data_IF_511278684980
#
_entry.id   IF_511278684980
#
_cell.length_a   1.000
_cell.length_b   1.000
_cell.length_c   1.000
_cell.angle_alpha   90.00
_cell.angle_beta   90.00
_cell.angle_gamma   90.00
#
_symmetry.space_group_name_H-M   'P 1'
#
loop_
_entity.id
_entity.type
_entity.pdbx_description
1 polymer ?
#
# COMPACT_ATOMS: atom_id res chain seq x y z
N UNK A 1 6.52 -12.50 21.03
CA UNK A 1 6.55 -10.93 20.35
C UNK A 1 7.71 -10.74 20.07
N UNK A 2 8.96 -11.06 21.65
CA UNK A 2 10.17 -9.98 21.02
C UNK A 2 10.85 -11.32 20.18
N UNK A 3 10.97 -12.35 19.78
CA UNK A 3 11.52 -13.08 18.51
C UNK A 3 10.93 -12.51 17.62
N UNK A 4 10.28 -12.27 16.89
CA UNK A 4 9.34 -12.09 15.99
C UNK A 4 10.30 -10.71 15.11
N UNK A 5 10.44 -9.57 15.49
CA UNK A 5 11.37 -8.37 15.33
C UNK A 5 12.68 -8.46 15.02
N UNK A 6 13.19 -9.51 15.64
CA UNK A 6 14.58 -10.56 15.51
C UNK A 6 15.28 -10.74 14.24
N UNK A 7 13.57 -11.31 13.46
CA UNK A 7 14.15 -11.94 12.60
C UNK A 7 14.34 -10.68 10.81
N UNK A 8 15.28 -11.20 9.83
CA UNK A 8 15.50 -10.52 8.90
C UNK A 8 13.75 -10.69 8.15
N UNK A 9 13.29 -11.26 7.65
CA UNK A 9 12.16 -11.94 7.29
C UNK A 9 10.79 -10.41 8.00
N UNK A 10 10.56 -10.21 9.05
CA UNK A 10 10.28 -9.19 9.82
C UNK A 10 10.10 -7.89 9.16
N UNK A 11 11.22 -7.46 8.93
CA UNK A 11 11.92 -6.45 8.87
C UNK A 11 11.95 -6.04 6.85
N UNK A 12 12.15 -7.35 6.19
CA UNK A 12 11.06 -7.12 4.82
C UNK A 12 10.26 -7.06 4.74
N UNK A 13 9.31 -7.39 5.15
CA UNK A 13 7.73 -7.89 5.13
C UNK A 13 7.66 -5.71 5.34
N UNK A 14 8.02 -5.02 6.70
CA UNK A 14 7.96 -3.33 7.12
C UNK A 14 8.11 -3.01 5.78
N UNK A 15 9.54 -3.25 5.25
CA UNK A 15 9.89 -2.27 4.16
C UNK A 15 8.62 -2.28 3.33
N UNK A 16 8.95 -3.78 2.95
CA UNK A 16 7.75 -4.13 1.83
C UNK A 16 6.57 -3.61 1.46
N UNK A 17 6.04 -3.36 2.46
CA UNK A 17 4.75 -2.46 2.98
C UNK A 17 5.00 -0.74 3.00
N UNK A 18 6.00 -0.30 3.44
CA UNK A 18 6.56 0.78 2.94
C UNK A 18 6.38 1.19 1.41
N UNK A 19 7.16 0.38 1.25
CA UNK A 19 7.36 0.81 -0.71
C UNK A 19 6.31 0.34 -1.46
N UNK A 20 5.21 -0.50 -0.85
CA UNK A 20 4.36 -0.85 -1.92
C UNK A 20 2.87 0.21 -1.52
N UNK A 21 2.87 0.64 -0.50
CA UNK A 21 1.93 1.69 -0.33
C UNK A 21 2.76 3.11 -0.82
N UNK A 22 3.54 2.86 -0.60
CA UNK A 22 4.36 4.60 -1.08
C UNK A 22 4.18 4.31 -3.15
N UNK A 23 4.67 3.25 -3.76
CA UNK A 23 3.91 2.83 -5.52
C UNK A 23 2.36 2.97 -5.40
N UNK A 24 1.86 2.52 -4.62
CA UNK A 24 0.20 2.64 -4.68
C UNK A 24 -0.36 4.05 -4.33
N UNK A 25 0.08 5.03 -3.63
CA UNK A 25 -0.35 6.46 -3.75
C UNK A 25 -0.01 6.81 -4.76
N UNK A 26 1.75 7.12 -4.96
CA UNK A 26 2.08 7.39 -6.54
C UNK A 26 1.12 7.37 -7.73
N UNK A 27 1.00 6.09 -8.14
CA UNK A 27 0.62 5.89 -8.90
C UNK A 27 -0.71 6.06 -9.11
N UNK A 28 -1.65 5.38 -7.89
CA UNK A 28 -3.14 5.62 -8.28
C UNK A 28 -3.54 7.58 -8.03
N UNK A 29 -2.65 8.36 -7.26
CA UNK A 29 -3.23 9.70 -7.03
C UNK A 29 -2.46 10.29 -8.45
N UNK A 30 -1.46 9.76 -9.25
CA UNK A 30 -0.84 10.62 -10.46
C UNK A 30 -2.06 10.26 -11.64
N UNK A 31 -2.38 9.15 -11.50
CA UNK A 31 -4.00 8.79 -12.76
C UNK A 31 -5.13 10.00 -12.58
N UNK A 32 -5.06 10.71 -11.43
CA UNK A 32 -6.28 11.72 -10.95
C UNK A 32 -5.71 12.97 -11.57
N UNK A 33 -4.71 13.08 -11.15
CA UNK A 33 -4.06 14.46 -11.87
C UNK A 33 -4.19 14.44 -13.35
N UNK A 34 -3.86 13.41 -13.63
CA UNK A 34 -3.75 13.73 -15.60
C UNK A 34 -5.10 13.01 -16.08
N UNK A 35 -6.11 12.39 -15.46
CA UNK A 35 -7.56 12.44 -16.88
C UNK A 35 -8.23 13.82 -16.00
N UNK A 36 -8.07 14.24 -14.80
CA UNK A 36 -9.20 15.54 -14.88
C UNK A 36 -8.73 16.86 -15.45
N UNK A 37 -7.70 16.94 -16.97
CA UNK A 37 -7.54 17.76 -17.97
C UNK A 37 -8.66 17.74 -19.43
N UNK A 38 -8.93 16.21 -19.53
CA UNK A 38 -9.13 16.01 -21.06
C UNK A 38 -9.81 15.32 -21.41
N UNK A 39 -10.96 14.30 -20.70
CA UNK A 39 -11.34 13.75 -20.74
C UNK A 39 -13.12 13.82 -19.94
N UNK A 40 -14.35 13.34 -20.72
CA UNK A 40 -15.20 13.57 -20.26
C UNK A 40 -15.17 12.53 -18.42
N UNK A 41 -15.93 13.40 -17.38
CA UNK A 41 -16.16 13.04 -16.01
C UNK A 41 -16.31 11.29 -15.87
N UNK A 42 -17.35 11.09 -16.62
CA UNK A 42 -17.93 9.56 -16.86
C UNK A 42 -16.44 8.23 -17.14
N UNK A 43 -15.86 8.92 -18.45
CA UNK A 43 -15.07 8.11 -18.50
C UNK A 43 -13.58 8.09 -17.58
N UNK A 44 -13.37 9.38 -16.78
CA UNK A 44 -12.17 9.27 -15.87
C UNK A 44 -12.52 8.64 -15.11
N UNK A 45 -13.48 8.54 -14.16
CA UNK A 45 -14.07 7.64 -12.94
C UNK A 45 -13.85 6.21 -13.59
N UNK A 46 -13.82 5.50 -15.00
CA UNK A 46 -13.61 3.88 -14.90
C UNK A 46 -11.70 4.06 -14.98
N UNK A 47 -11.20 4.96 -15.40
CA UNK A 47 -10.16 5.10 -15.65
C UNK A 47 -9.24 4.76 -14.33
N UNK A 48 -9.78 6.22 -13.52
CA UNK A 48 -9.01 5.78 -12.11
C UNK A 48 -9.29 4.79 -11.32
N UNK A 49 -10.25 3.72 -11.57
CA UNK A 49 -10.63 3.07 -11.15
C UNK A 49 -9.91 1.71 -11.97
N UNK A 50 -9.89 1.55 -12.64
CA UNK A 50 -8.68 0.67 -13.13
C UNK A 50 -7.29 1.05 -12.61
N UNK A 51 -6.93 2.38 -12.99
CA UNK A 51 -5.75 2.28 -12.47
C UNK A 51 -5.24 1.78 -11.08
N UNK A 52 -6.03 2.28 -10.13
CA UNK A 52 -5.75 1.90 -8.70
C UNK A 52 -5.93 0.58 -8.79
N UNK A 53 -6.94 -0.25 -9.39
CA UNK A 53 -7.01 -1.97 -9.45
C UNK A 53 -5.92 -2.46 -9.97
N UNK A 54 -5.68 -2.18 -11.01
CA UNK A 54 -4.45 -3.07 -11.68
C UNK A 54 -3.21 -2.26 -10.94
N UNK A 55 -2.78 -1.16 -10.14
CA UNK A 55 -1.68 -0.95 -9.69
C UNK A 55 -1.47 -1.97 -8.33
N UNK A 56 -3.04 -1.85 -7.58
CA UNK A 56 -2.91 -3.16 -6.44
C UNK A 56 -2.88 -4.21 -6.90
N UNK A 57 -2.90 -4.66 -8.06
CA UNK A 57 -3.30 -6.18 -8.33
C UNK A 57 -1.81 -6.37 -8.87
N UNK A 58 -0.84 -5.68 -9.76
CA UNK A 58 0.37 -5.99 -9.50
C UNK A 58 0.96 -5.77 -8.27
N UNK A 59 0.57 -5.02 -7.18
CA UNK A 59 1.64 -4.80 -6.12
C UNK A 59 1.61 -6.37 -5.15
N UNK A 60 0.10 -6.97 -5.49
CA UNK A 60 0.10 -7.90 -4.49
C UNK A 60 0.75 -8.87 -5.55
N UNK A 61 0.56 -9.36 -6.51
CA UNK A 61 1.28 -10.06 -7.25
C UNK A 61 3.02 -9.67 -6.87
N UNK A 62 3.71 -9.21 -6.92
CA UNK A 62 4.87 -8.47 -6.58
C UNK A 62 5.22 -8.97 -5.31
N UNK A 63 4.42 -8.45 -4.17
CA UNK A 63 4.47 -8.36 -2.92
C UNK A 63 4.05 -9.62 -2.11
N UNK A 64 3.12 -9.77 -2.46
CA UNK A 64 2.45 -10.75 -1.63
C UNK A 64 3.09 -11.96 -0.90
N UNK A 65 4.17 -12.66 -1.09
CA UNK A 65 4.63 -14.00 -1.33
C UNK A 65 5.71 -12.99 0.07
N UNK A 66 6.10 -11.51 0.45
CA UNK A 66 6.91 -10.85 1.26
C UNK A 66 6.32 -10.71 2.51
N UNK A 67 5.36 -9.85 2.51
CA UNK A 67 4.42 -9.07 3.91
C UNK A 67 2.93 -9.89 3.73
N UNK A 68 2.28 -10.44 2.67
CA UNK A 68 1.04 -10.67 2.53
C UNK A 68 0.14 -9.32 1.39
N UNK A 69 1.32 -8.38 1.26
CA UNK A 69 0.61 -6.88 0.51
C UNK A 69 -0.92 -6.19 1.09
N UNK A 70 -0.70 -5.58 2.42
CA UNK A 70 -1.45 -5.32 2.94
C UNK A 70 -2.31 -3.83 1.96
N UNK A 71 -1.18 -2.70 2.21
CA UNK A 71 -0.65 -2.26 2.22
C UNK A 71 -1.91 -0.75 2.64
N UNK A 72 -2.10 -1.10 3.70
CA UNK A 72 -3.94 -0.63 4.71
C UNK A 72 -3.50 -0.43 5.22
N UNK A 73 -4.03 0.43 6.22
CA UNK A 73 -3.97 0.23 7.66
C UNK A 73 -5.32 -0.70 8.46
N UNK A 74 -6.23 -0.12 7.87
CA UNK A 74 -7.67 -1.33 8.10
C UNK A 74 -7.12 -2.38 7.45
N UNK A 75 -7.21 -2.76 6.63
CA UNK A 75 -6.66 -4.31 6.33
C UNK A 75 -5.52 -4.91 7.19
N UNK A 76 -4.69 -4.11 7.70
CA UNK A 76 -3.41 -4.72 8.74
C UNK A 76 -4.24 -5.13 9.85
N UNK A 77 -4.94 -4.00 10.41
CA UNK A 77 -5.91 -4.15 11.85
C UNK A 77 -7.08 -5.39 11.33
N UNK A 78 -7.72 -5.45 10.67
CA UNK A 78 -8.28 -6.74 10.43
C UNK A 78 -7.77 -7.65 10.14
N UNK A 79 -6.71 -8.10 10.05
CA UNK A 79 -6.10 -8.91 9.72
C UNK A 79 -5.03 -9.49 11.26
N UNK A 80 -5.05 -8.72 12.06
CA UNK A 80 -4.76 -8.61 13.86
C UNK A 80 -6.16 -9.14 14.06
N UNK A 81 -7.13 -8.42 13.76
CA UNK A 81 -8.28 -9.13 14.74
C UNK A 81 -9.03 -10.18 14.93
N UNK A 82 -8.97 -10.68 13.12
CA UNK A 82 -9.09 -12.28 12.81
C UNK A 82 -7.70 -13.20 13.22
N UNK A 83 -6.82 -12.51 13.59
CA UNK A 83 -5.42 -13.10 14.72
C UNK A 83 -4.97 -14.15 13.02
N UNK A 84 -4.98 -13.36 12.41
CA UNK A 84 -3.89 -13.90 11.04
C UNK A 84 -2.44 -13.23 10.90
N UNK A 85 -2.30 -12.81 11.60
CA UNK A 85 -1.20 -11.38 11.22
C UNK A 85 -1.39 -11.02 13.34
N UNK A 86 -0.34 -11.11 13.74
CA UNK A 86 0.16 -10.72 15.19
C UNK A 86 -0.05 -8.97 14.88
N UNK A 87 -0.57 -8.66 16.77
CA UNK A 87 -0.90 -6.68 16.23
C UNK A 87 0.07 -6.30 16.40
N UNK A 88 1.80 -6.77 16.93
CA UNK A 88 3.00 -5.82 16.87
C UNK A 88 2.91 -5.93 14.88
N UNK A 89 2.31 -6.65 14.38
CA UNK A 89 3.18 -6.68 12.80
C UNK A 89 2.14 -5.89 12.41
N UNK A 90 0.65 -6.29 12.39
CA UNK A 90 -0.04 -5.09 12.21
C UNK A 90 0.13 -3.24 12.77
N UNK A 91 0.91 -3.14 13.83
CA UNK A 91 1.02 -1.68 14.32
C UNK A 91 2.18 -1.62 13.32
N UNK A 92 3.39 -2.62 13.09
CA UNK A 92 4.14 -1.61 12.71
C UNK A 92 4.22 -1.33 11.37
N UNK A 93 3.20 -2.63 10.35
CA UNK A 93 2.83 -2.42 9.01
C UNK A 93 1.80 -1.03 8.91
N UNK A 94 0.82 -0.79 9.76
CA UNK A 94 0.60 0.70 9.91
C UNK A 94 1.02 1.79 9.54
N UNK A 95 1.95 1.82 10.59
CA UNK A 95 3.12 2.90 10.24
C UNK A 95 4.08 2.87 9.07
N UNK A 96 4.45 1.71 8.69
CA UNK A 96 5.51 1.72 7.49
C UNK A 96 4.41 1.97 6.65
N UNK A 97 2.61 2.17 6.94
CA UNK A 97 2.01 2.12 5.20
C UNK A 97 1.68 3.76 5.30
N UNK A 98 1.42 4.02 6.15
CA UNK A 98 1.86 5.58 6.70
C UNK A 98 2.70 6.47 6.37
N UNK A 99 3.76 6.14 6.47
CA UNK A 99 5.51 6.62 6.09
C UNK A 99 5.18 6.47 4.26
N UNK A 100 5.10 5.33 3.97
CA UNK A 100 4.93 4.82 2.69
C UNK A 100 3.82 6.00 1.81
N UNK A 101 2.78 5.99 2.17
CA UNK A 101 1.72 6.78 1.61
C UNK A 101 2.46 8.65 1.53
N UNK A 102 2.96 8.59 2.96
CA UNK A 102 3.06 10.51 2.69
C UNK A 102 4.59 10.27 1.90
N UNK A 103 5.08 9.76 1.56
CA UNK A 103 6.72 9.65 0.50
C UNK A 103 5.53 9.51 -0.95
N UNK A 104 4.84 8.98 -1.22
CA UNK A 104 4.16 8.46 -2.23
C UNK A 104 3.36 9.86 -2.44
N UNK A 105 3.18 10.57 -1.65
CA UNK A 105 2.85 11.75 -2.19
C UNK A 105 3.79 12.95 -2.11
N UNK A 106 4.40 12.96 -1.20
CA UNK A 106 5.26 13.80 -1.59
C UNK A 106 5.96 13.97 -2.89
N UNK A 107 6.95 12.56 -3.37
CA UNK A 107 7.73 12.71 -5.20
C UNK A 107 6.02 12.61 -6.01
N UNK A 108 5.18 12.83 -5.61
CA UNK A 108 4.07 13.18 -6.18
C UNK A 108 3.65 14.91 -6.76
N UNK A 109 4.07 15.85 -5.75
CA UNK A 109 3.74 17.31 -5.10
C UNK A 109 5.20 17.78 -5.98
N UNK A 110 6.33 17.06 -5.78
CA UNK A 110 7.59 17.47 -6.24
C UNK A 110 8.10 17.84 -7.88
#
# INVERSE_FOLDING_TARGET
MRVEIRTIEFWRAVISECLGTMLYVFLGCSSTLTCGRSIDPSHQVVLVALCFGFTLATLVQCFGHISGAHFNPVVSLVMALTCKVTPLRGIMYSIAQCGGSIAGAALLYG
#
